data_IF_987783127293
#
_entry.id   IF_987783127293
#
_cell.length_a   1.000
_cell.length_b   1.000
_cell.length_c   1.000
_cell.angle_alpha   90.00
_cell.angle_beta   90.00
_cell.angle_gamma   90.00
#
_symmetry.space_group_name_H-M   'P 1'
#
loop_
_entity.id
_entity.type
_entity.pdbx_description
1 polymer ?
#
# COMPACT_ATOMS: atom_id res chain seq x y z
N UNK A 1 -19.92 17.48 4.07
CA UNK A 1 -19.58 16.27 3.80
C UNK A 1 -18.30 15.75 3.89
N UNK A 2 -18.30 14.44 4.00
CA UNK A 2 -16.43 13.88 4.26
C UNK A 2 -15.67 14.24 3.13
N UNK A 3 -14.55 14.13 3.66
CA UNK A 3 -13.66 14.40 2.05
C UNK A 3 -13.66 13.24 1.88
N UNK A 4 -13.54 13.59 -0.16
CA UNK A 4 -13.16 12.44 -0.95
C UNK A 4 -11.75 11.90 -0.57
N UNK A 5 -11.63 10.82 -0.37
CA UNK A 5 -9.53 9.90 -0.58
C UNK A 5 -9.64 9.28 -1.64
N UNK A 6 -10.58 8.67 -2.31
CA UNK A 6 -10.29 7.94 -3.63
C UNK A 6 -11.50 8.64 -5.03
N UNK A 7 -10.81 8.63 -6.45
CA UNK A 7 -12.18 9.38 -7.01
C UNK A 7 -11.69 8.48 -8.42
N UNK A 8 -12.16 7.65 -8.85
CA UNK A 8 -12.08 6.99 -10.45
C UNK A 8 -13.15 7.33 -11.31
N UNK A 9 -13.14 8.27 -12.76
CA UNK A 9 -13.35 8.50 -13.19
C UNK A 9 -13.14 8.09 -14.42
N UNK A 10 -14.52 7.08 -15.23
CA UNK A 10 -14.01 6.41 -16.36
C UNK A 10 -12.48 5.75 -16.80
N UNK A 11 -12.54 5.50 -15.47
CA UNK A 11 -11.09 4.34 -15.70
C UNK A 11 -11.02 2.89 -16.12
N UNK A 12 -9.59 2.84 -17.34
CA UNK A 12 -9.47 1.53 -17.78
C UNK A 12 -8.15 1.02 -18.00
N UNK A 13 -8.34 -0.07 -17.36
CA UNK A 13 -6.54 -0.67 -17.43
C UNK A 13 -6.63 -1.47 -18.30
N UNK A 14 -6.01 -1.97 -19.57
CA UNK A 14 -5.40 -2.21 -20.56
C UNK A 14 -4.35 -3.15 -20.28
N UNK A 15 -4.36 -4.25 -20.58
CA UNK A 15 -3.51 -5.23 -20.47
C UNK A 15 -3.06 -6.48 -21.88
N UNK A 16 -2.34 -6.78 -22.82
CA UNK A 16 -2.69 -7.66 -23.83
C UNK A 16 -3.99 -7.59 -24.68
N UNK A 17 -4.31 -6.23 -25.45
CA UNK A 17 -4.87 -5.94 -26.09
C UNK A 17 -7.01 -6.02 -25.24
N UNK A 18 -7.06 -6.44 -23.60
CA UNK A 18 -7.80 -7.01 -22.52
C UNK A 18 -8.21 -5.90 -22.14
N UNK A 19 -9.28 -5.42 -22.08
CA UNK A 19 -9.46 -4.46 -20.97
C UNK A 19 -9.71 -5.40 -19.55
N UNK A 20 -8.43 -5.11 -18.28
CA UNK A 20 -9.34 -5.65 -17.15
C UNK A 20 -9.81 -5.01 -15.98
N UNK A 21 -9.97 -3.53 -16.13
CA UNK A 21 -10.62 -2.56 -15.45
C UNK A 21 -11.01 -1.84 -16.72
N UNK A 22 -12.71 -1.79 -17.01
CA UNK A 22 -13.75 -1.19 -18.05
C UNK A 22 -14.25 -0.62 -17.51
N UNK A 23 -14.16 0.82 -17.99
CA UNK A 23 -15.07 2.18 -17.68
C UNK A 23 -14.92 2.44 -15.99
N UNK A 24 -14.43 2.65 -15.31
CA UNK A 24 -15.18 1.96 -14.00
C UNK A 24 -14.95 3.94 -13.53
N UNK A 25 -15.89 3.93 -12.98
CA UNK A 25 -16.43 5.54 -11.97
C UNK A 25 -16.53 4.37 -10.46
N UNK A 26 -15.99 5.44 -9.60
CA UNK A 26 -16.13 4.63 -8.11
C UNK A 26 -14.97 5.64 -7.45
N UNK A 27 -15.63 6.13 -6.30
CA UNK A 27 -15.59 7.51 -5.38
C UNK A 27 -15.72 6.73 -3.69
N UNK A 28 -14.61 7.04 -3.24
CA UNK A 28 -14.97 6.82 -1.61
C UNK A 28 -14.21 7.79 -0.28
N UNK A 29 -14.83 8.07 0.31
CA UNK A 29 -14.68 8.91 1.28
C UNK A 29 -14.49 8.44 2.40
N UNK A 30 -14.08 9.46 3.11
CA UNK A 30 -12.71 8.88 4.31
C UNK A 30 -13.65 8.22 6.00
N UNK A 31 -15.19 8.49 6.24
CA UNK A 31 -15.73 7.45 6.79
C UNK A 31 -16.37 6.41 6.29
N UNK A 32 -16.06 5.73 5.14
CA UNK A 32 -16.38 4.76 3.84
C UNK A 32 -15.32 3.47 4.39
N UNK A 33 -16.17 2.21 4.35
CA UNK A 33 -15.21 1.22 4.36
C UNK A 33 -16.05 0.12 3.42
N UNK A 34 -15.21 -0.42 2.58
CA UNK A 34 -15.42 -0.72 1.06
C UNK A 34 -15.11 -2.47 1.25
N UNK A 35 -15.98 -3.34 0.79
CA UNK A 35 -15.40 -4.67 0.49
C UNK A 35 -15.47 -4.42 -1.20
N UNK A 36 -14.37 -5.03 -2.43
CA UNK A 36 -14.83 -5.70 -3.66
C UNK A 36 -14.79 -6.90 -3.88
N UNK A 37 -15.51 -7.32 -3.80
CA UNK A 37 -15.89 -8.64 -4.19
C UNK A 37 -16.11 -9.26 -5.98
N UNK A 38 -15.73 -10.59 -6.50
CA UNK A 38 -15.80 -10.96 -7.55
C UNK A 38 -15.25 -11.65 -8.09
N UNK A 39 -15.34 -12.60 -9.15
CA UNK A 39 -14.62 -14.11 -8.96
C UNK A 39 -13.06 -13.66 -9.30
N UNK A 40 -12.41 -14.98 -9.18
CA UNK A 40 -10.42 -14.67 -10.18
C UNK A 40 -10.72 -13.92 -11.22
N UNK A 41 -9.98 -12.97 -11.39
CA UNK A 41 -9.54 -12.26 -13.02
C UNK A 41 -10.59 -11.74 -12.99
N UNK A 42 -11.65 -11.30 -12.03
CA UNK A 42 -12.22 -9.33 -12.40
C UNK A 42 -11.82 -8.34 -12.04
N UNK A 43 -10.63 -8.00 -12.14
CA UNK A 43 -9.74 -6.85 -11.93
C UNK A 43 -9.40 -6.30 -10.44
N UNK A 44 -9.73 -6.97 -9.42
CA UNK A 44 -10.37 -6.47 -8.39
C UNK A 44 -8.67 -6.11 -7.69
N UNK A 45 -7.49 -6.72 -7.88
CA UNK A 45 -6.26 -6.58 -7.44
C UNK A 45 -5.88 -5.44 -8.47
N UNK A 46 -6.11 -5.03 -10.00
CA UNK A 46 -5.97 -3.76 -10.36
C UNK A 46 -6.34 -2.67 -9.75
N UNK A 47 -7.43 -2.72 -9.51
CA UNK A 47 -8.23 -1.49 -8.90
C UNK A 47 -7.67 -1.23 -7.26
N UNK A 48 -7.55 -2.17 -6.93
CA UNK A 48 -6.58 -1.48 -5.27
C UNK A 48 -5.00 -1.55 -5.42
N UNK A 49 -4.29 -1.29 -7.07
CA UNK A 49 -3.26 -1.48 -7.37
C UNK A 49 -3.09 0.20 -7.96
N UNK A 50 -4.48 0.37 -8.58
CA UNK A 50 -4.48 1.69 -8.82
C UNK A 50 -4.73 2.95 -7.74
N UNK A 51 -5.16 2.34 -7.01
CA UNK A 51 -5.89 2.85 -5.43
C UNK A 51 -4.53 3.16 -4.55
N UNK A 52 -3.21 2.30 -4.68
CA UNK A 52 -1.87 2.40 -4.01
C UNK A 52 -1.14 2.80 -4.57
N UNK A 53 -1.35 3.75 -6.04
CA UNK A 53 -0.54 3.97 -6.83
C UNK A 53 1.16 3.13 -7.23
N UNK A 54 0.83 1.74 -7.13
CA UNK A 54 1.69 1.26 -8.05
C UNK A 54 1.07 0.76 -9.46
N UNK A 55 0.19 0.89 -10.09
CA UNK A 55 -0.53 0.85 -11.71
C UNK A 55 -1.12 2.49 -11.79
N UNK A 56 -0.58 3.16 -13.04
CA UNK A 56 -1.58 4.14 -13.68
C UNK A 56 -2.23 3.56 -14.55
N UNK A 57 -3.44 3.77 -14.51
CA UNK A 57 -4.51 3.98 -15.82
C UNK A 57 -4.19 3.77 -17.13
N UNK A 58 -4.40 2.73 -18.31
CA UNK A 58 -4.73 3.26 -19.26
C UNK A 58 -5.15 4.73 -19.89
N UNK A 59 -6.53 4.68 -19.80
CA UNK A 59 -7.48 6.18 -19.21
C UNK A 59 -8.26 5.97 -18.56
N UNK A 60 -9.07 7.10 -18.52
CA UNK A 60 -9.61 8.02 -17.33
C UNK A 60 -8.67 9.01 -16.72
N UNK A 61 -9.52 9.34 -15.26
CA UNK A 61 -8.82 9.39 -13.83
C UNK A 61 -8.74 9.40 -12.99
N UNK A 62 -7.68 9.03 -12.53
CA UNK A 62 -7.46 8.70 -10.73
C UNK A 62 -6.89 9.78 -10.18
N UNK A 63 -7.82 10.17 -8.86
CA UNK A 63 -7.86 10.97 -8.39
C UNK A 63 -7.07 10.38 -6.50
N UNK A 64 -5.85 10.72 -5.40
CA UNK A 64 -6.18 10.41 -4.69
C UNK A 64 -6.04 11.35 -3.84
N UNK A 65 -6.74 11.88 -2.80
CA UNK A 65 -6.69 12.72 -1.77
C UNK A 65 -6.49 13.92 -2.16
N UNK A 66 -7.11 14.05 -3.23
CA UNK A 66 -7.27 15.32 -4.25
C UNK A 66 -6.50 15.55 -5.23
N UNK A 67 -5.35 14.46 -5.60
CA UNK A 67 -4.09 14.58 -6.01
C UNK A 67 -4.15 13.45 -7.49
N UNK A 68 -4.16 14.37 -8.86
CA UNK A 68 -4.46 13.47 -9.87
C UNK A 68 -3.34 12.45 -10.21
N UNK A 69 -3.22 11.11 -10.03
CA UNK A 69 -2.02 10.37 -10.33
C UNK A 69 -1.71 10.78 -11.81
N UNK A 70 -0.31 10.61 -11.96
CA UNK A 70 0.06 10.60 -13.15
C UNK A 70 0.90 12.08 -13.33
N UNK A 71 -0.16 13.35 -12.78
CA UNK A 71 0.58 14.83 -12.52
C UNK A 71 1.08 15.37 -11.13
N UNK A 72 0.77 14.26 -10.08
CA UNK A 72 1.29 14.76 -8.89
C UNK A 72 2.35 13.42 -8.66
N UNK A 73 3.38 13.98 -7.62
CA UNK A 73 4.60 13.19 -7.51
C UNK A 73 4.11 12.18 -6.41
N UNK A 74 4.21 11.20 -6.89
CA UNK A 74 3.55 9.62 -6.04
C UNK A 74 4.81 9.42 -5.00
N UNK A 75 5.93 10.47 -4.64
CA UNK A 75 6.92 9.86 -3.31
C UNK A 75 5.73 11.14 -2.42
N UNK A 76 5.16 11.75 -2.33
CA UNK A 76 4.54 12.21 -1.72
C UNK A 76 3.26 11.83 -0.97
N UNK A 77 2.10 10.93 -1.88
CA UNK A 77 1.07 9.91 -2.04
C UNK A 77 1.49 8.93 -1.50
N UNK A 78 2.45 8.39 -1.59
CA UNK A 78 2.69 6.70 -0.65
C UNK A 78 2.60 6.83 0.66
N UNK A 79 3.33 7.91 1.07
CA UNK A 79 3.66 7.68 2.98
C UNK A 79 2.45 7.58 3.69
N UNK A 80 1.13 8.46 3.05
CA UNK A 80 0.02 8.54 3.23
C UNK A 80 -1.07 7.18 2.82
N UNK A 81 -0.50 6.35 2.40
CA UNK A 81 -1.13 5.03 1.92
C UNK A 81 -0.65 3.79 2.23
N UNK A 82 -1.77 3.30 3.17
CA UNK A 82 -0.98 1.75 3.57
C UNK A 82 -1.63 0.11 2.15
N UNK A 83 -0.64 -0.65 2.32
CA UNK A 83 -0.92 -1.50 1.35
C UNK A 83 -0.41 -2.98 1.68
N UNK A 84 -1.29 -3.43 2.05
CA UNK A 84 -0.93 -5.04 2.18
C UNK A 84 -1.47 -6.13 1.46
N UNK A 85 -0.99 -7.01 1.23
CA UNK A 85 -0.78 -7.97 0.15
C UNK A 85 -0.05 -9.19 0.29
N UNK A 86 -0.29 -10.67 -0.33
CA UNK A 86 0.58 -11.56 -0.33
C UNK A 86 1.89 -11.29 -1.25
N UNK A 87 1.64 -10.48 -2.61
CA UNK A 87 2.52 -9.86 -3.42
C UNK A 87 3.14 -8.97 -2.91
N UNK A 88 3.19 -8.17 -1.86
CA UNK A 88 4.21 -7.18 -1.12
C UNK A 88 4.63 -8.03 -0.50
N UNK A 89 4.31 -9.00 0.48
CA UNK A 89 5.04 -9.72 0.71
C UNK A 89 6.38 -10.38 0.80
N UNK A 90 5.91 -10.67 -0.81
CA UNK A 90 6.76 -11.39 -1.34
C UNK A 90 7.91 -10.54 -1.67
N UNK A 91 7.66 -9.38 -1.98
CA UNK A 91 8.94 -8.27 -2.12
C UNK A 91 9.84 -7.61 -1.18
N UNK A 92 9.42 -7.85 -0.28
CA UNK A 92 9.81 -7.49 1.11
C UNK A 92 11.13 -8.37 1.59
N UNK A 93 12.34 -7.87 1.65
CA UNK A 93 13.55 -9.11 1.70
C UNK A 93 13.11 -9.70 3.15
N UNK A 94 13.65 -10.67 2.66
CA UNK A 94 13.05 -12.11 3.95
C UNK A 94 14.19 -12.02 4.76
N UNK A 95 15.72 -11.29 4.60
CA UNK A 95 16.58 -11.02 5.76
C UNK A 95 16.26 -9.91 6.47
N UNK A 96 15.60 -9.51 6.25
CA UNK A 96 15.44 -7.78 6.65
C UNK A 96 14.38 -7.86 8.14
N UNK A 97 14.67 -7.30 9.44
CA UNK A 97 14.45 -7.17 10.37
C UNK A 97 12.86 -6.33 10.95
N UNK A 98 12.01 -6.77 11.17
CA UNK A 98 10.63 -6.22 11.41
C UNK A 98 10.69 -4.92 11.68
N UNK A 99 11.28 -4.59 12.48
CA UNK A 99 11.44 -2.83 12.57
C UNK A 99 12.01 -2.54 11.98
N UNK A 100 13.30 -2.71 11.38
CA UNK A 100 13.41 -1.64 9.35
C UNK A 100 12.27 -1.88 8.47
N UNK A 101 11.29 -3.31 8.36
CA UNK A 101 10.22 -3.23 7.11
C UNK A 101 9.31 -2.01 7.85
N UNK A 102 9.27 -1.96 9.21
CA UNK A 102 7.68 -0.65 9.67
C UNK A 102 8.51 0.99 9.42
N UNK A 103 9.68 0.70 9.57
CA UNK A 103 10.50 2.52 9.48
C UNK A 103 10.87 2.41 8.11
N UNK A 104 10.77 1.62 7.28
CA UNK A 104 11.53 2.26 5.66
C UNK A 104 9.70 2.44 4.69
N UNK A 105 8.28 2.08 5.55
CA UNK A 105 7.79 2.52 5.07
C UNK A 105 7.24 3.94 5.07
N UNK A 106 7.56 4.52 5.75
CA UNK A 106 7.64 6.52 5.92
C UNK A 106 8.81 6.94 4.69
N UNK A 107 9.20 6.01 4.44
CA UNK A 107 9.96 6.39 3.07
C UNK A 107 9.70 5.87 1.74
N UNK A 108 8.62 4.99 2.07
CA UNK A 108 7.93 4.53 0.59
C UNK A 108 8.72 3.14 0.11
N UNK A 109 10.02 2.63 0.59
CA UNK A 109 10.65 1.39 0.63
C UNK A 109 10.07 0.37 1.09
N UNK A 110 10.68 -0.46 0.32
CA UNK A 110 11.00 -2.07 0.91
C UNK A 110 12.42 -2.40 1.35
N UNK A 111 12.65 -2.50 3.05
CA UNK A 111 13.72 -2.85 3.37
C UNK A 111 15.04 -1.48 3.05
N UNK A 112 15.84 -1.10 4.27
CA UNK A 112 16.43 -0.84 4.43
C UNK A 112 17.42 -0.47 3.57
N UNK A 113 17.80 0.77 2.90
CA UNK A 113 18.31 1.44 2.07
C UNK A 113 19.68 2.15 2.45
N UNK A 114 20.84 2.83 1.86
CA UNK A 114 21.39 3.61 2.34
C UNK A 114 21.08 5.02 2.63
N UNK A 115 20.20 5.30 3.29
CA UNK A 115 19.36 6.67 3.82
C UNK A 115 19.77 6.84 4.88
N UNK A 116 20.15 7.85 5.50
CA UNK A 116 20.26 7.90 6.88
C UNK A 116 19.45 7.64 7.40
N UNK A 117 18.36 6.87 8.15
CA UNK A 117 17.25 6.98 9.14
C UNK A 117 17.55 7.40 10.78
N UNK A 118 16.74 8.17 10.92
CA UNK A 118 16.98 8.80 12.15
C UNK A 118 16.35 8.61 13.42
N UNK A 119 16.89 8.52 14.43
CA UNK A 119 16.89 7.94 15.84
C UNK A 119 14.80 8.48 16.19
N UNK A 120 14.10 8.97 15.58
CA UNK A 120 12.94 9.17 15.42
C UNK A 120 12.25 8.37 14.59
N UNK A 121 12.94 8.31 13.81
CA UNK A 121 12.31 7.09 13.19
C UNK A 121 12.18 5.11 13.10
N UNK A 122 12.81 4.69 14.10
CA UNK A 122 13.30 3.78 14.75
C UNK A 122 12.51 4.10 15.47
N UNK A 123 12.15 5.24 16.73
CA UNK A 123 11.02 5.22 17.90
C UNK A 123 9.75 5.37 17.46
N UNK A 124 9.57 5.89 16.25
CA UNK A 124 7.55 5.73 15.70
C UNK A 124 7.92 4.53 15.41
N UNK A 125 8.55 3.40 14.61
CA UNK A 125 8.64 2.17 14.00
C UNK A 125 7.70 1.38 15.01
N UNK A 126 8.95 1.34 16.63
CA UNK A 126 8.62 0.69 17.79
C UNK A 126 7.63 1.03 18.55
N UNK A 127 6.99 1.98 18.27
CA UNK A 127 5.95 2.38 18.91
C UNK A 127 4.39 1.81 17.98
N UNK A 128 4.69 1.96 16.69
CA UNK A 128 3.57 1.43 16.17
C UNK A 128 3.35 -0.19 16.17
N UNK A 129 4.79 -0.74 15.99
CA UNK A 129 4.72 -1.81 16.76
C UNK A 129 4.31 -2.53 17.85
N UNK A 130 4.26 -2.02 18.96
CA UNK A 130 3.81 -2.14 20.23
C UNK A 130 2.09 -1.91 20.22
N UNK A 131 1.71 -0.39 19.56
CA UNK A 131 0.53 -0.79 19.73
C UNK A 131 -0.29 -1.91 18.79
N UNK A 132 0.52 -2.77 17.84
CA UNK A 132 -0.11 -3.86 17.42
C UNK A 132 -0.01 -4.82 18.18
N UNK A 133 0.89 -4.98 19.10
CA UNK A 133 1.25 -6.24 20.02
C UNK A 133 2.23 -7.66 19.03
N UNK A 134 3.28 -6.36 18.35
CA UNK A 134 3.90 -7.09 17.70
C UNK A 134 5.53 -6.93 17.84
N UNK A 135 6.00 -5.87 19.24
CA UNK A 135 7.00 -5.78 19.71
C UNK A 135 8.31 -7.00 20.22
N UNK A 136 7.58 -8.13 20.34
CA UNK A 136 8.31 -9.59 20.48
C UNK A 136 8.92 -10.12 19.02
N UNK A 137 8.37 -9.39 18.29
CA UNK A 137 8.78 -9.75 16.55
C UNK A 137 9.95 -8.61 16.18
N UNK A 138 10.14 -7.78 17.06
CA UNK A 138 10.95 -6.77 16.35
C UNK A 138 12.53 -6.90 15.83
N UNK A 139 12.95 -7.82 16.60
CA UNK A 139 14.32 -8.11 16.31
C UNK A 139 14.71 -9.65 15.32
N UNK A 140 13.44 -10.61 14.67
CA UNK A 140 12.98 -11.02 13.92
C UNK A 140 13.13 -10.80 12.51
N UNK A 141 13.82 -11.15 11.70
CA UNK A 141 13.66 -11.33 10.11
C UNK A 141 12.52 -11.74 9.73
N UNK A 142 12.28 -10.90 8.83
CA UNK A 142 10.49 -10.94 7.78
C UNK A 142 10.37 -12.82 7.38
N UNK A 143 11.14 -12.98 6.97
CA UNK A 143 10.88 -14.51 6.67
C UNK A 143 10.68 -15.32 7.12
N UNK A 144 10.83 -14.99 8.43
CA UNK A 144 11.15 -16.39 9.75
C UNK A 144 9.71 -16.13 10.04
N UNK A 145 9.00 -15.48 9.52
CA UNK A 145 7.60 -14.90 10.31
C UNK A 145 6.29 -16.04 9.58
N UNK A 146 5.49 -16.47 10.39
CA UNK A 146 4.14 -17.19 10.10
C UNK A 146 3.66 -16.28 9.28
N UNK A 147 2.97 -16.54 8.04
CA UNK A 147 2.28 -15.75 6.94
C UNK A 147 1.05 -14.36 7.71
N UNK A 148 0.07 -15.34 8.73
CA UNK A 148 -0.33 -14.32 9.60
C UNK A 148 0.69 -12.93 10.60
N UNK A 149 1.68 -13.46 11.00
CA UNK A 149 2.69 -12.45 11.50
C UNK A 149 3.05 -11.34 10.21
N UNK A 150 3.64 -11.99 8.92
CA UNK A 150 3.97 -11.27 8.13
C UNK A 150 2.79 -10.36 7.35
N UNK A 151 1.50 -10.53 7.74
CA UNK A 151 0.68 -9.70 7.25
C UNK A 151 -0.10 -8.79 8.39
N UNK A 152 0.30 -8.87 9.76
CA UNK A 152 -0.11 -7.99 10.59
C UNK A 152 0.90 -6.86 10.89
N UNK A 153 2.96 -7.45 10.21
CA UNK A 153 3.37 -6.09 10.18
C UNK A 153 3.59 -5.63 8.65
N UNK A 154 2.69 -6.16 7.80
CA UNK A 154 2.68 -5.05 6.90
C UNK A 154 1.28 -3.98 7.28
N UNK A 155 0.35 -4.79 8.04
CA UNK A 155 -0.82 -3.55 7.87
C UNK A 155 -0.29 -2.37 9.22
N UNK A 156 0.87 -2.96 10.09
CA UNK A 156 1.42 -1.82 11.22
C UNK A 156 2.75 -0.99 10.51
N UNK A 157 3.31 -1.31 9.06
CA UNK A 157 3.67 -0.71 8.39
C UNK A 157 3.09 0.60 7.37
#
# INVERSE_FOLDING_TARGET
MPPQVLDFSDVVVRRNARNIVDHVDWTVHDDERWVVLGPNGAGKTTILQLADTLLHPTSGIVTIFGERLGRSDVFELRPRIGFASSAMARRVPPEETVVNVVMTAAYSVLGRWNEAYEDIDERRALRVLAEWRLDHLVDRTFGTLSEGEQKRVQIAR
#
